data_IF_464964079975
#
_entry.id   IF_464964079975
#
_cell.length_a   1.000
_cell.length_b   1.000
_cell.length_c   1.000
_cell.angle_alpha   90.00
_cell.angle_beta   90.00
_cell.angle_gamma   90.00
#
_symmetry.space_group_name_H-M   'P 1'
#
loop_
_entity.id
_entity.type
_entity.pdbx_description
1 polymer ?
#
# COMPACT_ATOMS: atom_id res chain seq x y z
N UNK A 1 -2.32 19.76 15.54
CA UNK A 1 -3.07 19.01 14.73
C UNK A 1 -3.43 17.93 15.84
N UNK A 2 -5.00 17.59 15.98
CA UNK A 2 -5.18 16.52 16.91
C UNK A 2 -5.61 14.78 15.68
N UNK A 3 -5.16 13.87 16.34
CA UNK A 3 -4.91 12.51 15.89
C UNK A 3 -5.89 12.42 14.52
N UNK A 4 -7.19 12.45 15.21
CA UNK A 4 -8.32 12.36 13.87
C UNK A 4 -7.85 13.36 13.05
N UNK A 5 -7.43 14.70 12.86
CA UNK A 5 -7.02 15.60 11.74
C UNK A 5 -6.10 14.89 10.95
N UNK A 6 -5.10 14.62 11.62
CA UNK A 6 -3.66 13.97 10.80
C UNK A 6 -4.51 12.80 9.81
N UNK A 7 -5.12 11.95 10.41
CA UNK A 7 -5.51 10.78 9.51
C UNK A 7 -6.45 11.30 8.57
N UNK A 8 -7.80 12.43 8.32
CA UNK A 8 -8.08 12.97 7.60
C UNK A 8 -7.39 13.76 6.62
N UNK A 9 -6.29 14.18 7.18
CA UNK A 9 -5.39 15.14 6.20
C UNK A 9 -4.68 13.99 5.47
N UNK A 10 -4.42 12.36 5.28
CA UNK A 10 -4.19 11.42 5.01
C UNK A 10 -5.24 10.84 3.69
N UNK A 11 -6.43 10.72 4.57
CA UNK A 11 -7.12 9.74 3.60
C UNK A 11 -8.27 11.06 2.89
N UNK A 12 -8.04 12.23 2.78
CA UNK A 12 -9.21 13.01 2.19
C UNK A 12 -8.34 13.67 1.32
N UNK A 13 -7.63 13.99 0.19
CA UNK A 13 -7.33 14.93 -0.68
C UNK A 13 -7.73 16.10 -0.89
N UNK A 14 -9.26 16.55 -0.62
CA UNK A 14 -9.75 17.50 -0.54
C UNK A 14 -9.17 18.23 1.09
N UNK A 15 -9.76 17.65 1.76
CA UNK A 15 -9.29 18.32 3.21
C UNK A 15 -7.99 18.72 3.49
N UNK A 16 -7.35 17.60 2.22
CA UNK A 16 -5.47 18.27 2.79
C UNK A 16 -5.33 19.59 2.23
N UNK A 17 -6.15 19.81 1.18
CA UNK A 17 -5.79 20.63 -0.21
C UNK A 17 -6.78 22.11 0.75
N UNK A 18 -7.12 21.94 1.44
CA UNK A 18 -7.86 23.33 1.96
C UNK A 18 -7.16 23.54 3.39
N UNK A 19 -5.93 22.76 4.04
CA UNK A 19 -4.94 23.26 5.01
C UNK A 19 -4.08 24.47 4.78
N UNK A 20 -3.87 25.04 5.61
CA UNK A 20 -2.90 26.29 5.24
C UNK A 20 -1.57 25.68 5.91
N UNK A 21 -0.05 26.42 5.34
CA UNK A 21 1.17 26.21 4.79
C UNK A 21 1.73 25.62 6.62
N UNK A 22 1.12 26.19 7.72
CA UNK A 22 1.33 25.89 8.90
C UNK A 22 0.69 24.79 9.60
N UNK A 23 -0.33 24.33 8.88
CA UNK A 23 -1.25 22.99 9.26
C UNK A 23 -0.45 22.28 8.90
N UNK A 24 -0.09 22.52 6.91
CA UNK A 24 0.55 21.01 6.60
C UNK A 24 1.93 20.72 6.84
N UNK A 25 2.52 22.03 7.63
CA UNK A 25 4.02 21.86 8.31
C UNK A 25 4.22 21.35 9.44
N UNK A 26 2.79 21.01 9.94
CA UNK A 26 2.58 20.38 11.27
C UNK A 26 2.30 18.90 11.08
N UNK A 27 1.89 18.02 9.76
CA UNK A 27 2.03 16.83 9.08
C UNK A 27 2.97 15.93 9.29
N UNK A 28 2.83 14.52 9.85
CA UNK A 28 4.30 14.02 9.63
C UNK A 28 4.71 13.58 8.71
N UNK A 29 5.80 13.57 8.33
CA UNK A 29 6.66 13.35 6.84
C UNK A 29 5.97 12.20 5.93
N UNK A 30 5.44 10.84 6.52
CA UNK A 30 4.60 10.07 5.77
C UNK A 30 3.38 9.35 7.21
N UNK A 31 2.26 9.16 5.94
CA UNK A 31 1.30 8.24 6.80
C UNK A 31 1.68 6.72 7.61
N UNK A 32 2.43 6.86 7.47
CA UNK A 32 2.29 5.18 7.86
C UNK A 32 3.77 5.03 8.31
N UNK A 33 4.83 5.53 8.33
CA UNK A 33 6.24 4.78 8.72
C UNK A 33 7.32 4.72 7.17
N UNK A 34 8.51 4.82 7.62
CA UNK A 34 9.57 4.81 7.07
C UNK A 34 9.98 3.66 7.42
N UNK A 35 8.90 2.15 6.99
CA UNK A 35 9.77 1.43 7.24
C UNK A 35 10.63 0.82 5.96
N UNK A 36 11.90 0.48 6.72
CA UNK A 36 12.61 -0.08 5.75
C UNK A 36 12.46 -1.74 5.74
N UNK A 37 11.61 -2.47 4.15
CA UNK A 37 11.06 -3.36 4.41
C UNK A 37 12.04 -4.60 3.74
N UNK A 38 12.67 -5.54 4.51
CA UNK A 38 13.46 -6.48 4.22
C UNK A 38 13.38 -7.20 3.19
N UNK A 39 13.86 -7.55 2.00
CA UNK A 39 13.07 -8.35 0.95
C UNK A 39 12.57 -9.97 1.37
N UNK A 40 13.22 -10.18 2.48
CA UNK A 40 12.62 -11.68 3.05
C UNK A 40 11.10 -10.85 3.70
N UNK A 41 10.93 -10.18 4.58
CA UNK A 41 9.58 -9.81 5.13
C UNK A 41 8.54 -9.61 3.52
N UNK A 42 9.16 -8.96 2.56
CA UNK A 42 8.52 -8.35 1.80
C UNK A 42 8.11 -9.71 0.79
N UNK A 43 8.74 -11.26 0.86
CA UNK A 43 8.28 -12.50 0.22
C UNK A 43 7.00 -12.97 1.16
N UNK A 44 7.75 -12.84 2.86
CA UNK A 44 6.36 -13.20 3.59
C UNK A 44 5.35 -12.99 3.60
N UNK A 45 5.14 -11.64 3.37
CA UNK A 45 3.58 -10.55 2.65
C UNK A 45 3.26 -10.57 1.29
N UNK A 46 3.88 -11.07 0.60
CA UNK A 46 3.55 -11.09 -0.88
C UNK A 46 2.19 -12.28 -0.63
N UNK A 47 1.28 -11.63 -1.37
CA UNK A 47 -0.01 -12.55 -1.20
C UNK A 47 -0.36 -13.59 -2.42
N UNK A 48 0.75 -14.63 -2.13
CA UNK A 48 0.43 -16.07 -2.83
C UNK A 48 0.68 -17.22 -2.41
N UNK A 49 0.53 -17.10 -1.23
CA UNK A 49 0.35 -18.68 -0.67
C UNK A 49 -1.24 -19.03 -1.60
N UNK A 50 -0.85 -19.90 -2.72
CA UNK A 50 -1.75 -19.96 -3.29
C UNK A 50 -2.82 -21.34 -2.73
N UNK A 51 -3.95 -20.84 -2.43
CA UNK A 51 -5.03 -20.87 -1.91
C UNK A 51 -6.12 -21.91 -3.05
N UNK A 52 -4.68 -22.74 -3.75
CA UNK A 52 -6.16 -23.40 -4.46
C UNK A 52 -5.74 -24.56 -4.16
N UNK A 53 -6.42 -25.71 -4.67
CA UNK A 53 -6.53 -27.13 -4.49
C UNK A 53 -5.58 -28.05 -4.95
N UNK A 54 -5.06 -27.17 -6.15
CA UNK A 54 -4.40 -27.95 -7.06
C UNK A 54 -3.20 -27.10 -7.47
N UNK A 55 -1.62 -27.09 -7.03
CA UNK A 55 -0.80 -26.29 -7.55
C UNK A 55 0.05 -26.04 -8.74
N UNK A 56 -0.71 -26.91 -8.86
CA UNK A 56 0.01 -27.26 -10.82
C UNK A 56 -0.87 -25.95 -11.92
N UNK A 57 -2.53 -26.56 -11.30
CA UNK A 57 -3.12 -25.17 -11.62
C UNK A 57 -3.05 -23.69 -11.90
N UNK A 58 -2.50 -23.11 -10.80
CA UNK A 58 -2.54 -22.23 -10.57
C UNK A 58 -1.12 -21.49 -11.21
N UNK A 59 -0.03 -22.45 -11.62
CA UNK A 59 1.15 -22.46 -11.81
C UNK A 59 1.15 -22.26 -13.32
N UNK A 60 0.39 -23.06 -14.04
CA UNK A 60 -0.21 -22.93 -15.22
C UNK A 60 -0.56 -21.87 -15.54
N UNK A 61 -1.76 -21.20 -14.97
CA UNK A 61 -2.32 -19.78 -15.17
C UNK A 61 -1.60 -18.88 -14.62
N UNK A 62 -0.85 -18.57 -13.76
CA UNK A 62 0.03 -17.75 -13.52
C UNK A 62 1.26 -17.47 -14.98
N UNK A 63 1.69 -18.47 -15.44
CA UNK A 63 2.70 -18.65 -16.60
C UNK A 63 2.58 -18.46 -17.78
N UNK A 64 0.96 -19.31 -18.02
CA UNK A 64 0.05 -19.09 -19.06
C UNK A 64 -0.93 -17.14 -19.34
N UNK A 65 -0.79 -16.90 -18.40
CA UNK A 65 -1.34 -15.25 -18.47
C UNK A 65 0.19 -14.33 -18.58
N UNK A 66 0.40 -14.81 -19.91
CA UNK A 66 0.99 -13.30 -20.98
C UNK A 66 -0.23 -12.44 -20.51
N UNK A 67 0.64 -11.30 -20.06
CA UNK A 67 -0.35 -9.89 -19.35
C UNK A 67 -1.28 -9.58 -20.10
N UNK A 68 -2.14 -9.20 -18.84
CA UNK A 68 -3.59 -8.43 -19.32
C UNK A 68 -2.72 -6.78 -19.95
N UNK A 69 -1.86 -6.95 -20.54
CA UNK A 69 -1.01 -5.75 -21.06
C UNK A 69 -1.12 -6.07 -22.31
N UNK A 70 -1.49 -5.34 -23.74
CA UNK A 70 -1.11 -4.92 -24.63
C UNK A 70 -0.78 -3.20 -24.45
#
# INVERSE_FOLDING_TARGET
>A
MNKVDVIRAWKDPVYRARLSREEIAGLPDHPSGLLELDEGLLKEVAGAATLTTYKTCTAYTSSQARGCCK
#
